data_IF_274812529716
#
_entry.id   IF_274812529716
#
_cell.length_a   1.000
_cell.length_b   1.000
_cell.length_c   1.000
_cell.angle_alpha   90.00
_cell.angle_beta   90.00
_cell.angle_gamma   90.00
#
_symmetry.space_group_name_H-M   'P 1'
#
loop_
_entity.id
_entity.type
_entity.pdbx_description
1 polymer ?
#
# COMPACT_ATOMS: atom_id res chain seq x y z
N UNK A 1 19.24 36.33 -22.40
CA UNK A 1 19.59 34.98 -22.15
C UNK A 1 18.15 34.27 -21.43
N UNK A 2 17.94 33.21 -21.79
CA UNK A 2 16.14 32.70 -21.29
C UNK A 2 16.86 31.18 -20.91
N UNK A 3 16.26 31.06 -19.80
CA UNK A 3 16.60 29.69 -19.16
C UNK A 3 15.52 28.82 -19.57
N UNK A 4 15.67 27.89 -20.57
CA UNK A 4 14.58 26.93 -21.11
C UNK A 4 14.32 25.46 -19.72
N UNK A 5 14.07 25.87 -19.01
CA UNK A 5 14.06 24.93 -18.12
C UNK A 5 12.62 23.58 -18.55
N UNK A 6 13.73 22.24 -19.02
CA UNK A 6 12.90 21.54 -19.58
C UNK A 6 12.39 20.41 -18.65
N UNK A 7 11.51 20.79 -18.15
CA UNK A 7 10.62 20.21 -16.78
C UNK A 7 9.06 19.78 -17.20
N UNK A 8 9.56 18.35 -18.16
CA UNK A 8 7.88 17.97 -18.60
C UNK A 8 8.27 16.77 -18.39
N UNK A 9 9.60 15.64 -18.29
CA UNK A 9 9.26 14.00 -18.71
C UNK A 9 9.73 13.31 -17.62
N UNK A 10 10.61 13.44 -16.88
CA UNK A 10 10.52 13.03 -15.79
C UNK A 10 10.40 13.17 -14.51
N UNK A 11 9.63 14.19 -14.45
CA UNK A 11 8.29 14.24 -13.48
C UNK A 11 7.34 14.08 -13.11
N UNK A 12 6.57 13.43 -14.59
CA UNK A 12 5.33 12.73 -14.40
C UNK A 12 5.42 11.49 -13.95
N UNK A 13 6.17 10.59 -14.30
CA UNK A 13 6.17 9.19 -13.40
C UNK A 13 6.35 9.03 -11.80
N UNK A 14 7.50 10.20 -11.27
CA UNK A 14 6.77 10.70 -9.99
C UNK A 14 5.84 11.11 -8.98
N UNK A 15 5.17 11.93 -9.87
CA UNK A 15 4.24 12.27 -9.96
C UNK A 15 3.11 12.19 -8.74
N UNK A 16 2.43 10.71 -9.28
CA UNK A 16 1.38 9.97 -8.58
C UNK A 16 2.26 8.19 -8.79
N UNK A 17 1.35 7.83 -7.46
CA UNK A 17 2.33 6.33 -7.00
C UNK A 17 1.13 5.09 -7.28
N UNK A 18 0.73 4.35 -7.70
CA UNK A 18 -0.04 3.36 -8.25
C UNK A 18 0.74 2.01 -7.45
N UNK A 19 0.09 1.18 -6.64
CA UNK A 19 1.78 0.32 -6.37
C UNK A 19 0.73 -1.40 -6.65
N UNK A 20 -0.11 -1.42 -7.36
CA UNK A 20 -1.13 -2.61 -7.45
C UNK A 20 -1.68 -2.34 -8.80
N UNK A 21 -1.50 -3.06 -10.11
CA UNK A 21 -2.36 -2.97 -11.36
C UNK A 21 -4.04 -2.72 -10.88
N UNK A 22 -4.87 -3.40 -10.22
CA UNK A 22 -5.89 -3.34 -9.56
C UNK A 22 -6.24 -2.22 -9.34
N UNK A 23 -5.37 -1.10 -8.52
CA UNK A 23 -5.81 -0.32 -7.90
C UNK A 23 -7.00 0.71 -8.79
N UNK A 24 -7.68 1.42 -8.49
CA UNK A 24 -9.17 2.14 -9.48
C UNK A 24 -8.88 4.03 -8.91
N UNK A 25 -7.37 3.66 -7.79
CA UNK A 25 -6.87 5.27 -7.25
C UNK A 25 -5.38 5.22 -7.61
N UNK A 26 -5.01 6.55 -7.64
CA UNK A 26 -3.50 6.97 -7.91
C UNK A 26 -3.16 7.75 -6.61
N UNK A 27 -2.13 7.93 -5.75
CA UNK A 27 -1.79 8.62 -4.86
C UNK A 27 -0.98 10.19 -5.32
N UNK A 28 -1.37 10.91 -5.00
CA UNK A 28 -0.11 12.35 -5.10
C UNK A 28 0.62 12.49 -4.91
N UNK A 29 1.42 12.06 -4.85
CA UNK A 29 2.87 12.63 -4.14
C UNK A 29 3.25 13.90 -3.94
N UNK A 30 2.69 15.05 -4.86
CA UNK A 30 2.87 16.59 -4.67
C UNK A 30 1.30 16.78 -5.26
N UNK A 31 1.06 18.31 -4.32
CA UNK A 31 -0.51 18.62 -5.64
C UNK A 31 0.01 18.71 -6.60
N UNK A 32 -1.42 18.57 -7.01
CA UNK A 32 -1.93 18.54 -9.03
C UNK A 32 -3.04 19.70 -8.43
N UNK A 33 -2.85 20.50 -9.31
CA UNK A 33 -3.41 21.85 -10.11
C UNK A 33 -4.72 20.94 -11.23
N UNK A 34 -5.72 21.52 -11.25
CA UNK A 34 -6.91 21.24 -12.23
C UNK A 34 -5.82 21.07 -13.70
N UNK A 35 -6.19 20.67 -14.91
CA UNK A 35 -5.75 20.29 -16.29
C UNK A 35 -4.37 19.76 -16.56
N UNK A 36 -3.46 18.94 -15.18
CA UNK A 36 -2.58 18.48 -15.54
C UNK A 36 -2.46 17.01 -16.02
N UNK A 37 -1.57 16.89 -17.01
CA UNK A 37 -1.67 15.13 -17.33
C UNK A 37 -0.76 14.57 -16.17
N UNK A 38 -1.56 13.16 -16.21
CA UNK A 38 -0.91 12.34 -15.32
C UNK A 38 -0.47 11.04 -15.88
N UNK A 39 0.21 10.10 -15.54
CA UNK A 39 0.70 8.46 -16.57
C UNK A 39 -0.18 8.19 -16.51
N UNK A 40 -0.48 7.29 -17.84
CA UNK A 40 -1.46 6.38 -18.20
C UNK A 40 -2.80 7.49 -18.91
N UNK A 41 -2.37 8.69 -19.29
CA UNK A 41 -3.39 9.46 -20.11
C UNK A 41 -4.43 10.31 -18.97
N UNK A 42 -4.31 9.95 -17.84
CA UNK A 42 -5.17 10.84 -17.14
C UNK A 42 -5.05 12.35 -17.04
N UNK A 43 -6.25 12.85 -17.45
CA UNK A 43 -6.16 14.60 -16.73
C UNK A 43 -6.70 15.07 -15.68
N UNK A 44 -6.09 15.68 -14.43
CA UNK A 44 -6.58 15.67 -13.16
C UNK A 44 -7.93 17.09 -13.45
N UNK A 45 -9.13 16.85 -13.10
CA UNK A 45 -10.13 17.62 -13.13
C UNK A 45 -10.33 18.70 -12.19
N UNK A 46 -10.06 18.58 -11.10
CA UNK A 46 -9.78 19.36 -9.98
C UNK A 46 -8.69 19.25 -9.20
N UNK A 47 -8.71 20.42 -8.67
CA UNK A 47 -7.17 20.16 -7.59
C UNK A 47 -7.13 19.66 -6.28
N UNK A 48 -5.90 18.76 -6.60
CA UNK A 48 -5.50 17.43 -5.64
C UNK A 48 -4.41 17.87 -4.72
N UNK A 49 -4.80 17.52 -3.25
CA UNK A 49 -3.76 17.95 -2.36
C UNK A 49 -3.28 16.27 -2.62
N UNK A 50 -1.72 17.06 -2.14
CA UNK A 50 -0.64 15.75 -1.66
C UNK A 50 -0.86 14.89 -1.06
N UNK A 51 -0.81 13.30 -1.12
CA UNK A 51 -1.46 12.22 -0.19
C UNK A 51 -2.51 11.70 -0.76
N UNK A 52 -3.65 12.75 -1.23
CA UNK A 52 -4.61 12.76 -2.14
C UNK A 52 -4.72 11.54 -2.71
N UNK A 53 -5.81 10.91 -3.45
CA UNK A 53 -6.57 9.67 -3.93
C UNK A 53 -6.82 10.64 -5.47
N UNK A 54 -6.45 10.40 -6.48
CA UNK A 54 -7.10 10.96 -7.76
C UNK A 54 -7.80 9.44 -9.01
N UNK A 55 -8.74 9.34 -9.26
CA UNK A 55 -9.36 8.20 -9.78
C UNK A 55 -8.40 7.67 -11.15
N UNK A 56 -8.19 6.28 -11.04
CA UNK A 56 -7.46 6.08 -12.25
C UNK A 56 -8.38 5.93 -13.68
N UNK A 57 -9.47 5.56 -13.38
CA UNK A 57 -10.60 5.49 -14.32
C UNK A 57 -12.09 5.99 -14.14
N UNK A 58 -12.97 5.96 -14.66
CA UNK A 58 -14.30 6.23 -14.36
C UNK A 58 -14.75 5.21 -14.00
N UNK A 59 -15.82 5.64 -12.44
CA UNK A 59 -16.33 4.72 -11.87
C UNK A 59 -18.04 5.36 -11.40
N UNK A 60 -18.41 3.70 -11.50
CA UNK A 60 -19.78 4.00 -11.34
C UNK A 60 -20.33 4.02 -9.92
N UNK A 61 -21.67 5.01 -9.97
CA UNK A 61 -21.90 5.05 -8.40
C UNK A 61 -22.39 3.64 -7.99
N UNK A 62 -22.13 3.39 -6.52
CA UNK A 62 -21.94 1.99 -6.29
C UNK A 62 -21.22 1.07 -6.34
N UNK A 63 -20.13 1.54 -7.09
CA UNK A 63 -19.06 0.50 -7.65
C UNK A 63 -18.00 0.52 -6.47
N UNK A 64 -17.13 -0.29 -5.81
CA UNK A 64 -16.34 -0.91 -5.16
C UNK A 64 -15.28 0.14 -5.73
N UNK A 65 -14.19 0.51 -5.02
CA UNK A 65 -12.76 1.30 -5.28
C UNK A 65 -11.67 0.30 -4.32
N UNK A 66 -10.58 0.30 -5.37
CA UNK A 66 -9.43 -0.58 -4.68
C UNK A 66 -8.32 0.19 -4.82
N UNK A 67 -7.45 0.03 -3.51
CA UNK A 67 -6.09 0.33 -3.16
C UNK A 67 -5.45 -0.81 -2.73
N UNK A 68 -3.87 -0.82 -3.13
CA UNK A 68 -3.28 -1.73 -2.87
C UNK A 68 -4.39 -3.43 -2.92
N UNK A 69 -5.04 -3.55 -3.96
CA UNK A 69 -6.08 -4.62 -4.38
C UNK A 69 -6.92 -4.83 -3.11
N UNK A 70 -7.53 -3.61 -2.39
CA UNK A 70 -8.04 -4.05 -1.57
C UNK A 70 -9.29 -3.04 -1.47
N UNK A 71 -10.66 -3.50 -1.08
CA UNK A 71 -11.53 -2.38 -1.72
C UNK A 71 -11.28 -1.96 -0.51
N UNK A 72 -11.64 -0.52 -0.45
CA UNK A 72 -11.50 0.50 0.41
C UNK A 72 -12.50 1.41 0.73
N UNK A 73 -13.51 0.94 0.25
CA UNK A 73 -15.00 2.12 0.22
C UNK A 73 -15.73 1.48 -1.37
N UNK A 74 -16.96 2.13 -1.35
CA UNK A 74 -17.81 2.24 -2.56
C UNK A 74 -18.17 3.34 -2.85
N UNK A 75 -18.26 3.85 -4.21
CA UNK A 75 -18.38 5.52 -4.84
C UNK A 75 -19.68 5.43 -4.32
N UNK A 76 -20.26 6.49 -3.65
CA UNK A 76 -21.51 7.20 -3.72
C UNK A 76 -22.26 8.03 -4.41
N UNK A 77 -21.58 8.39 -5.77
CA UNK A 77 -22.18 9.17 -6.85
C UNK A 77 -20.84 8.54 -7.90
N UNK A 78 -20.96 8.47 -9.28
CA UNK A 78 -20.22 8.69 -10.60
C UNK A 78 -18.88 9.16 -10.03
N UNK A 79 -17.81 9.34 -10.57
CA UNK A 79 -16.26 9.70 -10.38
C UNK A 79 -15.89 9.93 -11.59
N UNK A 80 -15.31 10.47 -12.04
CA UNK A 80 -14.92 10.50 -13.63
C UNK A 80 -13.33 10.35 -13.34
N UNK A 81 -12.57 10.13 -14.46
CA UNK A 81 -11.42 9.80 -14.30
C UNK A 81 -10.78 11.16 -14.01
N UNK A 82 -9.57 11.55 -13.55
CA UNK A 82 -8.81 12.72 -13.01
C UNK A 82 -9.23 13.32 -11.61
N UNK A 83 -10.37 12.74 -11.19
CA UNK A 83 -11.11 13.38 -9.95
C UNK A 83 -10.79 12.97 -8.65
N UNK A 84 -11.09 13.89 -7.59
CA UNK A 84 -10.66 13.75 -6.40
C UNK A 84 -11.26 12.81 -5.89
N UNK A 85 -10.32 11.74 -5.33
CA UNK A 85 -11.07 10.17 -4.60
C UNK A 85 -11.50 10.75 -2.81
N UNK A 86 -12.32 10.95 -2.41
CA UNK A 86 -12.24 11.56 -1.02
C UNK A 86 -13.65 11.37 -0.16
N UNK A 87 -13.85 11.51 0.95
CA UNK A 87 -15.39 11.13 1.66
C UNK A 87 -16.61 11.82 0.97
N UNK A 88 -16.20 12.77 0.37
CA UNK A 88 -17.85 13.56 -0.42
C UNK A 88 -18.13 12.63 -1.60
N UNK A 89 -17.50 11.91 -1.78
CA UNK A 89 -17.82 10.52 -3.49
C UNK A 89 -17.16 9.14 -2.80
N UNK A 90 -16.47 8.86 -1.37
CA UNK A 90 -16.50 7.29 -1.45
C UNK A 90 -16.71 7.03 0.31
N UNK A 91 -18.12 6.21 0.32
CA UNK A 91 -18.79 5.75 1.20
C UNK A 91 -17.83 4.25 2.03
N UNK A 92 -17.71 3.86 3.57
CA UNK A 92 -17.81 2.67 3.78
C UNK A 92 -19.02 1.82 3.30
N UNK A 93 -18.69 0.48 3.06
CA UNK A 93 -20.35 -0.48 2.86
C UNK A 93 -19.96 -1.55 3.10
N UNK A 94 -20.66 -3.09 3.44
CA UNK A 94 -20.47 -3.90 3.76
C UNK A 94 -19.91 -4.96 2.60
N UNK A 95 -19.25 -5.43 2.85
CA UNK A 95 -18.26 -6.62 2.22
C UNK A 95 -17.83 -7.56 2.51
N UNK A 96 -17.88 -8.62 1.77
CA UNK A 96 -17.46 -9.89 2.63
C UNK A 96 -15.80 -9.96 2.02
N UNK A 97 -14.85 -10.20 2.53
CA UNK A 97 -13.41 -10.23 2.04
C UNK A 97 -13.83 -12.58 2.15
N UNK A 98 -13.39 -12.51 1.23
CA UNK A 98 -13.24 -14.46 1.23
C UNK A 98 -11.58 -14.25 1.67
N UNK A 99 -11.43 -14.74 3.09
CA UNK A 99 -10.22 -15.12 3.39
C UNK A 99 -10.22 -16.91 3.53
N UNK A 100 -9.20 -16.91 2.36
CA UNK A 100 -9.02 -18.56 1.76
C UNK A 100 -7.75 -18.76 3.02
N UNK A 101 -8.52 -18.81 4.06
CA UNK A 101 -7.08 -19.01 4.72
C UNK A 101 -6.29 -20.40 4.36
N UNK A 102 -5.00 -20.31 4.85
CA UNK A 102 -4.05 -22.13 4.60
C UNK A 102 -4.52 -22.46 3.48
N UNK A 103 -5.00 -21.86 2.59
CA UNK A 103 -5.07 -22.37 0.93
C UNK A 103 -3.78 -22.95 0.29
N UNK A 104 -2.47 -21.85 0.81
CA UNK A 104 -1.09 -23.15 0.33
C UNK A 104 -0.44 -23.69 1.68
N UNK A 105 -1.10 -23.94 2.43
CA UNK A 105 -0.21 -24.82 3.70
C UNK A 105 -0.25 -26.08 3.28
N UNK A 106 0.99 -26.77 3.12
CA UNK A 106 1.31 -27.94 3.13
C UNK A 106 1.97 -28.45 4.04
N UNK A 107 1.53 -29.67 4.19
CA UNK A 107 2.14 -30.50 5.42
C UNK A 107 3.74 -30.61 5.58
N UNK A 108 4.51 -30.24 6.27
CA UNK A 108 5.97 -30.35 6.83
C UNK A 108 6.25 -31.47 6.40
N UNK A 109 6.77 -32.22 5.94
CA UNK A 109 7.63 -33.45 5.65
C UNK A 109 8.74 -33.71 7.02
N UNK A 110 8.58 -34.76 7.60
CA UNK A 110 9.49 -34.75 9.02
C UNK A 110 10.83 -34.60 8.76
N UNK A 111 11.92 -34.06 9.31
CA UNK A 111 13.34 -33.90 9.06
C UNK A 111 13.57 -35.12 9.10
N UNK A 112 14.57 -35.52 8.29
CA UNK A 112 14.98 -36.84 8.09
C UNK A 112 16.48 -37.20 9.31
N UNK A 113 17.04 -36.06 9.77
CA UNK A 113 17.68 -35.89 11.04
C UNK A 113 17.09 -34.94 12.14
N UNK A 114 16.96 -35.39 12.68
CA UNK A 114 16.57 -34.72 14.01
C UNK A 114 17.67 -33.69 14.97
N UNK A 115 18.87 -33.76 14.21
CA UNK A 115 20.18 -32.78 14.83
C UNK A 115 20.47 -31.66 13.96
N UNK A 116 20.70 -30.65 15.01
CA UNK A 116 21.41 -29.49 14.27
C UNK A 116 22.86 -28.70 15.28
N UNK A 117 23.63 -28.26 14.85
CA UNK A 117 24.47 -27.23 15.29
C UNK A 117 24.18 -26.42 16.05
N UNK A 118 24.04 -26.40 16.96
CA UNK A 118 23.18 -25.58 18.14
C UNK A 118 24.76 -24.27 18.89
N UNK A 119 24.18 -23.79 19.31
CA UNK A 119 25.52 -22.60 20.35
C UNK A 119 24.64 -22.88 21.65
N UNK A 120 25.77 -23.62 22.74
CA UNK A 120 25.49 -23.55 24.46
C UNK A 120 26.18 -22.70 25.08
N UNK A 121 25.24 -21.84 25.44
CA UNK A 121 25.11 -20.90 26.61
C UNK A 121 25.99 -21.28 27.62
N UNK A 122 26.61 -20.32 28.53
CA UNK A 122 27.48 -20.36 29.75
C UNK A 122 26.49 -20.86 31.34
N UNK A 123 24.59 -20.71 30.48
CA UNK A 123 24.01 -21.03 31.48
C UNK A 123 23.23 -22.69 31.25
N UNK A 124 24.08 -23.10 30.11
CA UNK A 124 23.69 -24.59 29.59
C UNK A 124 22.13 -24.37 28.29
N UNK A 125 21.53 -23.73 28.20
CA UNK A 125 21.01 -23.01 27.35
C UNK A 125 21.47 -23.45 25.80
N UNK A 126 21.01 -24.46 24.76
CA UNK A 126 21.27 -24.54 23.56
C UNK A 126 20.17 -23.66 22.66
N UNK A 127 21.27 -22.60 21.54
CA UNK A 127 20.32 -21.88 20.86
C UNK A 127 20.28 -22.18 19.48
N UNK A 128 19.66 -22.23 18.12
CA UNK A 128 20.02 -22.33 17.09
C UNK A 128 20.95 -20.99 16.38
N UNK A 129 20.64 -20.18 17.09
CA UNK A 129 21.51 -18.48 16.21
C UNK A 129 21.57 -17.74 17.30
N UNK A 130 22.39 -16.55 17.37
CA UNK A 130 22.32 -15.50 18.30
C UNK A 130 20.76 -14.97 18.65
N UNK A 131 21.08 -14.27 19.65
CA UNK A 131 20.30 -13.20 19.84
C UNK A 131 20.16 -12.07 18.58
N UNK A 132 18.82 -11.60 18.32
CA UNK A 132 18.52 -10.81 17.56
C UNK A 132 17.65 -9.55 18.03
N UNK A 133 18.03 -8.37 18.52
CA UNK A 133 17.87 -7.06 19.17
C UNK A 133 17.22 -5.96 18.32
N UNK A 134 15.46 -6.01 18.19
CA UNK A 134 15.34 -4.65 17.35
C UNK A 134 14.85 -3.45 18.39
N UNK A 135 15.64 -2.73 18.20
CA UNK A 135 15.54 -1.07 19.06
C UNK A 135 14.51 -0.53 17.96
N UNK A 136 13.43 0.06 18.51
CA UNK A 136 12.19 1.16 18.03
C UNK A 136 12.50 2.02 18.71
N UNK A 137 12.90 3.35 18.08
CA UNK A 137 12.99 4.46 18.13
C UNK A 137 11.61 5.11 18.22
N UNK A 138 10.83 5.09 17.70
CA UNK A 138 9.53 5.75 17.95
C UNK A 138 8.27 4.95 19.27
N UNK A 139 7.27 6.33 19.51
CA UNK A 139 6.94 6.53 21.05
C UNK A 139 5.95 5.41 21.26
N UNK A 140 5.90 3.91 20.99
CA UNK A 140 5.19 3.52 21.34
C UNK A 140 5.90 2.46 22.41
N UNK A 141 5.10 2.52 23.73
CA UNK A 141 5.78 2.23 24.63
C UNK A 141 5.54 0.95 25.27
N UNK A 142 4.51 0.20 23.99
CA UNK A 142 4.48 -1.63 24.76
C UNK A 142 4.38 -2.50 23.62
N UNK A 143 5.92 -2.67 23.37
CA UNK A 143 5.83 -3.87 22.70
C UNK A 143 6.64 -4.71 24.02
N UNK A 144 5.68 -5.79 24.65
CA UNK A 144 5.90 -6.71 25.46
C UNK A 144 7.03 -8.23 24.49
N UNK A 145 7.92 -7.89 24.94
CA UNK A 145 8.54 -9.35 24.34
C UNK A 145 7.91 -10.20 25.43
N UNK A 146 7.17 -11.28 24.25
CA UNK A 146 6.90 -12.46 24.81
C UNK A 146 8.12 -13.31 24.62
N UNK A 147 8.52 -13.80 26.01
CA UNK A 147 9.60 -14.51 26.10
C UNK A 147 8.55 -16.16 25.84
N UNK A 148 9.29 -16.35 24.67
CA UNK A 148 8.53 -18.15 24.46
C UNK A 148 10.10 -19.03 25.03
#
# INVERSE_FOLDING_TARGET
MQLITKTGSENAALAVIRLNPLDDVLIARHPRPEGLDLPEGIRVREPIPAGHKVAARDIAAGEALRRYGQIIGFASRAIGAGQHVHVHNLAMGDFSRDYAFGVDARGVKAPVEDRFMGIVRSDGRVATRNYIGILTSVSYTHLRAHET
#
